data_IF_946566852856
#
_entry.id   IF_946566852856
#
_cell.length_a   1.000
_cell.length_b   1.000
_cell.length_c   1.000
_cell.angle_alpha   90.00
_cell.angle_beta   90.00
_cell.angle_gamma   90.00
#
_symmetry.space_group_name_H-M   'P 1'
#
loop_
_entity.id
_entity.type
_entity.pdbx_description
1 polymer ?
#
# COMPACT_ATOMS: atom_id res chain seq x y z
N UNK A 1 2.62 -8.86 -11.42
CA UNK A 1 2.06 -8.99 -9.95
C UNK A 1 2.82 -9.19 -8.93
N UNK A 2 3.26 -8.85 -7.63
CA UNK A 2 4.22 -8.74 -7.03
C UNK A 2 3.28 -10.13 -5.77
N UNK A 3 4.28 -10.24 -4.91
CA UNK A 3 3.64 -11.35 -3.93
C UNK A 3 2.76 -11.27 -2.86
N UNK A 4 1.83 -9.67 -3.35
CA UNK A 4 0.45 -9.31 -2.50
C UNK A 4 -0.53 -8.49 -3.94
N UNK A 5 -0.47 -9.34 -5.01
CA UNK A 5 -1.09 -8.90 -6.37
C UNK A 5 -0.88 -7.33 -6.46
N UNK A 6 -0.12 -7.16 -6.03
CA UNK A 6 0.17 -5.44 -6.69
C UNK A 6 0.39 -5.66 -8.27
N UNK A 7 -0.41 -4.69 -9.12
CA UNK A 7 -0.22 -4.15 -10.39
C UNK A 7 0.74 -3.48 -10.27
N UNK A 8 1.11 -3.30 -11.83
CA UNK A 8 2.39 -2.28 -12.14
C UNK A 8 1.55 -0.95 -11.88
N UNK A 9 0.13 -0.86 -12.20
CA UNK A 9 -0.98 0.21 -12.14
C UNK A 9 -1.00 0.75 -10.91
N UNK A 10 -1.66 -0.07 -9.96
CA UNK A 10 -1.41 0.41 -8.32
C UNK A 10 -0.03 0.81 -7.88
N UNK A 11 1.49 0.18 -7.74
CA UNK A 11 2.53 0.88 -7.72
C UNK A 11 2.50 2.07 -8.26
N UNK A 12 2.19 2.40 -9.83
CA UNK A 12 2.53 3.52 -10.49
C UNK A 12 1.84 4.79 -9.43
N UNK A 13 0.44 4.15 -8.81
CA UNK A 13 -0.75 5.02 -8.88
C UNK A 13 0.00 5.43 -6.60
N UNK A 14 0.68 4.67 -6.52
CA UNK A 14 0.85 4.37 -5.14
C UNK A 14 2.25 5.25 -5.25
N UNK A 15 3.24 5.64 -5.70
CA UNK A 15 3.83 6.29 -6.01
C UNK A 15 3.96 7.35 -6.52
N UNK A 16 3.13 8.02 -7.28
CA UNK A 16 2.57 9.10 -8.10
C UNK A 16 2.90 8.88 -8.99
N UNK A 17 3.72 8.09 -9.72
CA UNK A 17 4.64 8.44 -11.43
C UNK A 17 2.87 8.27 -12.05
N UNK A 18 2.40 10.28 -12.63
CA UNK A 18 1.51 10.18 -13.07
C UNK A 18 1.99 9.70 -14.59
N UNK A 19 2.97 9.90 -15.51
CA UNK A 19 3.08 9.76 -16.57
C UNK A 19 3.89 8.03 -16.83
N UNK A 20 4.31 7.15 -15.18
CA UNK A 20 4.16 5.86 -15.98
C UNK A 20 2.86 5.24 -15.89
N UNK A 21 1.88 6.05 -14.88
CA UNK A 21 0.66 5.46 -14.78
C UNK A 21 -0.38 5.81 -16.14
N UNK A 22 -0.23 6.71 -17.09
CA UNK A 22 -0.63 6.73 -18.60
C UNK A 22 -0.10 6.11 -19.52
N UNK A 23 1.27 5.63 -19.58
CA UNK A 23 1.57 4.94 -20.45
C UNK A 23 0.91 3.54 -20.28
N UNK A 24 0.99 3.20 -19.01
CA UNK A 24 0.35 1.61 -18.53
C UNK A 24 -1.20 1.83 -18.55
N UNK A 25 -2.03 3.08 -18.43
CA UNK A 25 -3.46 3.26 -18.59
C UNK A 25 -3.63 3.08 -20.03
N UNK A 26 -2.34 3.16 -21.55
CA UNK A 26 -2.56 3.38 -22.75
C UNK A 26 -2.70 1.79 -23.49
N UNK A 27 -2.22 0.91 -22.31
CA UNK A 27 -2.01 -0.30 -22.84
C UNK A 27 -2.97 -1.23 -22.17
N UNK A 28 -3.55 -0.94 -21.03
CA UNK A 28 -4.37 -2.04 -20.15
C UNK A 28 -5.76 -1.29 -19.82
N UNK A 29 -6.77 -2.21 -19.66
CA UNK A 29 -8.27 -1.76 -19.77
C UNK A 29 -8.66 -2.37 -18.34
N UNK A 30 -7.67 -2.65 -17.37
CA UNK A 30 -7.91 -3.03 -15.87
C UNK A 30 -7.63 -2.34 -15.25
N UNK A 31 -8.17 -1.13 -14.77
CA UNK A 31 -8.31 -0.07 -14.16
C UNK A 31 -8.46 -0.15 -12.40
N UNK A 32 -8.97 -1.34 -12.21
CA UNK A 32 -9.96 -1.58 -11.00
C UNK A 32 -9.25 -3.16 -10.43
N UNK A 33 -8.36 -3.12 -10.87
CA UNK A 33 -7.87 -5.09 -10.03
C UNK A 33 -6.90 -4.65 -8.64
N UNK A 34 -7.95 -5.17 -7.83
CA UNK A 34 -7.77 -5.21 -6.67
C UNK A 34 -6.44 -5.96 -6.13
N UNK A 35 -5.41 -5.46 -5.12
CA UNK A 35 -4.82 -6.43 -4.39
C UNK A 35 -4.92 -7.62 -3.43
N UNK A 36 -4.39 -8.04 -2.96
CA UNK A 36 -5.03 -8.98 -1.73
C UNK A 36 -5.72 -8.50 -0.15
N UNK A 37 -5.42 -7.22 -0.09
CA UNK A 37 -6.06 -6.44 0.69
C UNK A 37 -7.43 -6.07 0.21
N UNK A 38 -7.98 -5.82 -1.02
CA UNK A 38 -8.67 -5.37 -1.69
C UNK A 38 -8.88 -3.75 -2.14
N UNK A 39 -7.40 -3.70 -2.30
CA UNK A 39 -7.14 -2.00 -2.74
C UNK A 39 -6.68 -1.98 -4.34
N UNK A 40 -7.40 -1.04 -4.73
CA UNK A 40 -7.26 -0.49 -5.95
C UNK A 40 -5.91 0.34 -6.43
N UNK A 41 -5.86 0.38 -7.57
CA UNK A 41 -4.79 1.65 -7.92
C UNK A 41 -5.54 3.01 -7.49
N UNK A 42 -6.57 3.44 -7.19
CA UNK A 42 -7.34 4.41 -7.04
C UNK A 42 -7.10 4.54 -5.33
N UNK A 43 -7.41 3.72 -4.59
CA UNK A 43 -7.44 3.56 -3.35
C UNK A 43 -5.74 4.06 -2.93
N UNK A 44 -4.96 3.49 -3.48
CA UNK A 44 -3.69 3.88 -3.22
C UNK A 44 -2.87 5.42 -3.76
N UNK A 45 -3.84 5.57 -4.93
CA UNK A 45 -3.14 7.11 -5.35
C UNK A 45 -3.75 7.88 -3.96
N UNK A 46 -5.42 7.46 -3.59
CA UNK A 46 -6.00 8.67 -2.56
C UNK A 46 -5.01 8.46 -1.56
N UNK A 47 -4.79 7.53 -0.81
CA UNK A 47 -4.43 6.83 0.34
C UNK A 47 -2.27 7.69 0.19
N UNK A 48 -1.74 7.95 -0.20
CA UNK A 48 -0.33 8.95 -0.88
C UNK A 48 -0.55 10.31 -0.67
N UNK A 49 -2.21 10.41 -1.28
CA UNK A 49 -2.32 12.07 -1.47
C UNK A 49 -1.80 12.49 -2.79
N UNK A 50 -1.73 11.28 -3.83
CA UNK A 50 -1.17 11.50 -5.31
C UNK A 50 -2.41 12.11 -5.84
N UNK A 51 -2.88 13.35 -5.82
CA UNK A 51 -4.23 14.06 -6.39
C UNK A 51 -3.95 13.46 -7.50
N UNK A 52 -2.80 13.84 -8.65
CA UNK A 52 -2.34 14.10 -9.88
C UNK A 52 -2.41 12.61 -10.74
N UNK A 53 -2.17 11.24 -9.57
CA UNK A 53 -2.68 10.43 -10.00
C UNK A 53 -3.93 9.91 -10.11
N UNK A 54 -4.78 9.90 -8.81
CA UNK A 54 -5.88 9.93 -8.56
C UNK A 54 -6.90 10.10 -9.50
N UNK A 55 -7.09 11.93 -9.91
CA UNK A 55 -7.56 12.51 -10.96
C UNK A 55 -7.68 11.42 -12.15
N UNK A 56 -6.20 10.82 -12.88
CA UNK A 56 -6.26 10.61 -13.99
C UNK A 56 -7.04 9.15 -14.44
N UNK A 57 -7.03 8.64 -12.86
CA UNK A 57 -7.34 6.80 -12.83
C UNK A 57 -9.16 7.68 -12.51
N UNK A 58 -9.04 8.48 -11.64
CA UNK A 58 -11.17 8.75 -11.99
C UNK A 58 -11.73 9.23 -13.35
N UNK A 59 -10.33 10.02 -14.02
CA UNK A 59 -11.20 10.20 -15.59
C UNK A 59 -11.26 8.92 -16.42
N UNK A 60 -9.92 7.89 -16.24
CA UNK A 60 -10.08 6.97 -16.94
C UNK A 60 -11.25 5.93 -16.66
N UNK A 61 -11.63 6.04 -15.35
CA UNK A 61 -12.74 4.85 -14.70
C UNK A 61 -13.94 5.48 -15.35
N UNK A 62 -14.37 6.72 -15.58
CA UNK A 62 -15.70 7.20 -15.92
C UNK A 62 -15.60 7.09 -17.46
N UNK A 63 -14.54 6.86 -18.16
CA UNK A 63 -14.18 6.18 -19.93
C UNK A 63 -15.03 5.56 -20.28
N UNK A 64 -14.57 4.24 -18.98
CA UNK A 64 -14.66 2.99 -19.29
C UNK A 64 -16.02 2.41 -18.48
N UNK A 65 -16.92 3.47 -17.59
CA UNK A 65 -18.07 3.18 -17.70
C UNK A 65 -17.93 2.51 -15.95
N UNK A 66 -16.29 2.19 -15.64
CA UNK A 66 -15.80 1.49 -14.14
C UNK A 66 -17.00 2.41 -12.91
N UNK A 67 -17.73 2.12 -12.54
CA UNK A 67 -18.03 2.82 -11.37
C UNK A 67 -17.30 2.53 -9.69
N UNK A 68 -16.40 3.64 -9.18
CA UNK A 68 -15.96 3.68 -8.09
C UNK A 68 -16.26 3.55 -6.71
N UNK A 69 -16.40 2.31 -6.16
CA UNK A 69 -16.92 2.02 -4.94
C UNK A 69 -16.14 2.32 -3.77
N UNK A 70 -17.12 2.39 -2.46
CA UNK A 70 -16.37 3.29 -1.18
C UNK A 70 -15.30 2.75 -0.65
N UNK A 71 -15.02 1.46 -1.04
CA UNK A 71 -13.86 0.42 -0.68
C UNK A 71 -12.75 1.11 -1.55
N UNK A 72 -12.72 1.79 -2.61
CA UNK A 72 -11.64 2.59 -3.57
C UNK A 72 -11.34 3.89 -2.86
N UNK A 73 -11.97 4.04 -1.58
CA UNK A 73 -11.60 5.04 -0.98
C UNK A 73 -10.84 4.38 0.26
N UNK A 74 -9.55 5.37 1.12
CA UNK A 74 -8.72 4.69 1.79
C UNK A 74 -9.34 5.61 3.68
N UNK A 75 -9.50 4.84 4.63
CA UNK A 75 -10.26 4.97 5.61
C UNK A 75 -9.35 6.11 6.26
N UNK A 76 -8.55 6.77 6.16
CA UNK A 76 -7.16 7.40 6.71
C UNK A 76 -6.20 7.70 5.68
N UNK A 77 -6.26 9.55 5.82
CA UNK A 77 -4.51 9.49 4.76
C UNK A 77 -3.67 9.36 5.67
N UNK A 78 -2.28 8.51 5.28
CA UNK A 78 -1.26 8.54 6.59
C UNK A 78 -0.35 10.05 6.35
N UNK A 79 -0.67 10.84 7.25
CA UNK A 79 0.36 11.89 7.37
C UNK A 79 1.08 11.75 8.15
N UNK A 80 2.06 10.87 8.14
CA UNK A 80 3.33 10.60 9.29
C UNK A 80 3.75 11.67 8.97
N UNK A 81 4.52 12.80 9.94
CA UNK A 81 5.29 13.63 8.89
C UNK A 81 6.96 13.05 9.01
N UNK A 82 7.46 13.39 7.77
CA UNK A 82 8.77 12.79 7.65
C UNK A 82 9.79 12.68 8.47
N UNK A 83 9.63 13.47 9.62
CA UNK A 83 10.50 13.46 10.52
C UNK A 83 10.17 12.46 11.62
N UNK A 84 9.31 11.98 11.62
CA UNK A 84 8.75 10.37 12.32
C UNK A 84 8.67 9.62 11.71
N UNK A 85 8.83 9.07 10.35
CA UNK A 85 8.79 8.04 10.41
C UNK A 85 10.28 7.16 10.43
N UNK A 86 10.32 5.73 11.20
CA UNK A 86 10.85 5.33 11.85
C UNK A 86 11.51 3.98 10.65
N UNK A 87 10.46 3.34 10.06
CA UNK A 87 10.45 2.18 9.60
C UNK A 87 9.30 2.50 8.77
N UNK A 88 9.83 1.20 7.48
CA UNK A 88 8.93 1.30 6.54
C UNK A 88 8.17 -0.29 6.52
N UNK A 89 6.87 -0.04 6.06
CA UNK A 89 6.02 -1.54 5.84
C UNK A 89 6.46 -1.92 4.56
N UNK A 90 6.79 -3.13 4.68
CA UNK A 90 6.86 -4.19 3.25
C UNK A 90 5.94 -4.80 2.33
N UNK A 91 4.79 -4.36 2.90
CA UNK A 91 3.52 -4.73 2.34
C UNK A 91 2.47 -3.66 1.59
N UNK A 92 3.04 -2.35 2.43
CA UNK A 92 2.26 -1.25 1.94
C UNK A 92 3.28 -0.30 1.20
N UNK A 93 4.47 -0.26 1.93
CA UNK A 93 5.35 0.74 1.27
C UNK A 93 5.22 1.97 2.24
N UNK A 94 4.23 2.26 3.12
CA UNK A 94 4.21 3.17 3.99
C UNK A 94 4.95 3.64 5.12
N UNK A 95 5.73 4.36 5.22
CA UNK A 95 6.46 5.10 6.60
C UNK A 95 5.25 5.04 8.13
N UNK A 96 6.06 3.93 8.93
CA UNK A 96 5.82 3.75 10.44
C UNK A 96 6.07 4.77 11.19
N UNK A 97 5.46 5.31 12.13
CA UNK A 97 6.17 5.91 13.41
C UNK A 97 6.14 5.16 14.16
N UNK A 98 7.59 5.95 14.54
CA UNK A 98 8.15 5.35 16.26
C UNK A 98 6.69 4.87 17.17
N UNK A 99 5.68 5.71 17.47
CA UNK A 99 4.79 5.58 18.05
C UNK A 99 3.68 4.27 17.44
N UNK A 100 4.08 3.82 16.48
CA UNK A 100 3.12 3.26 16.00
C UNK A 100 3.20 1.24 16.08
N UNK A 101 2.52 0.69 16.07
CA UNK A 101 2.89 -0.88 16.13
C UNK A 101 3.43 -1.27 15.41
N UNK A 102 4.52 -1.98 15.23
CA UNK A 102 5.18 -2.48 13.90
C UNK A 102 5.27 -4.14 14.62
N UNK A 103 5.50 -4.82 13.49
CA UNK A 103 5.60 -6.25 13.06
C UNK A 103 6.44 -6.67 12.63
N UNK A 104 7.54 -7.86 12.76
CA UNK A 104 8.68 -8.22 11.87
C UNK A 104 8.72 -9.52 12.12
N UNK A 105 9.24 -9.85 10.87
CA UNK A 105 9.67 -11.75 10.70
C UNK A 105 11.05 -11.34 10.83
N UNK A 106 11.95 -12.42 11.61
CA UNK A 106 13.12 -12.54 11.82
C UNK A 106 13.71 -13.62 10.76
N UNK A 107 13.09 -14.45 10.03
CA UNK A 107 13.24 -15.72 8.86
C UNK A 107 13.51 -14.69 7.49
N UNK A 108 12.72 -13.94 7.12
CA UNK A 108 11.80 -13.16 5.91
C UNK A 108 12.96 -12.11 5.53
N UNK A 109 13.37 -12.05 4.72
CA UNK A 109 14.23 -11.51 4.16
C UNK A 109 15.93 -10.98 5.01
N UNK A 110 16.16 -11.94 5.65
CA UNK A 110 17.01 -11.69 6.91
C UNK A 110 17.08 -11.04 7.80
N UNK A 111 15.87 -11.04 8.56
CA UNK A 111 14.69 -10.28 9.52
C UNK A 111 14.94 -9.07 9.09
N UNK A 112 14.61 -8.61 7.66
CA UNK A 112 14.14 -7.10 7.08
C UNK A 112 12.72 -7.48 6.30
N UNK A 113 12.03 -8.04 6.69
CA UNK A 113 10.47 -8.22 6.48
C UNK A 113 9.74 -8.16 7.70
N UNK A 114 9.25 -6.00 7.55
CA UNK A 114 7.95 -6.01 8.59
C UNK A 114 7.23 -5.24 7.82
N UNK A 115 6.03 -5.25 8.49
CA UNK A 115 4.88 -4.70 8.63
C UNK A 115 4.05 -3.97 9.46
N UNK A 116 2.87 -2.84 8.92
CA UNK A 116 2.58 -2.13 9.71
C UNK A 116 1.16 -2.76 10.97
N UNK A 117 0.59 -2.11 11.72
CA UNK A 117 -0.51 -2.61 12.18
C UNK A 117 -1.47 -2.84 10.95
N UNK A 118 -1.86 -2.00 10.43
CA UNK A 118 -3.02 -2.03 9.30
C UNK A 118 -2.79 -3.41 8.47
N UNK A 119 -1.67 -3.45 7.63
CA UNK A 119 -1.05 -4.72 7.22
C UNK A 119 -1.38 -5.80 7.80
N UNK A 120 -1.09 -6.00 9.32
CA UNK A 120 -1.29 -6.82 10.38
C UNK A 120 -2.92 -7.32 10.44
N UNK A 121 -3.35 -6.17 10.54
CA UNK A 121 -4.93 -6.52 10.74
C UNK A 121 -5.67 -6.90 9.62
N UNK A 122 -4.89 -6.74 8.81
CA UNK A 122 -5.56 -7.28 7.15
C UNK A 122 -5.75 -8.34 6.86
N UNK A 123 -4.59 -9.10 7.79
CA UNK A 123 -3.92 -10.46 7.97
C UNK A 123 -2.60 -10.62 6.64
N UNK A 124 -1.88 -9.96 6.90
CA UNK A 124 -0.72 -9.81 5.68
C UNK A 124 -0.06 -11.21 6.52
N UNK A 125 0.40 -12.08 5.61
CA UNK A 125 1.70 -12.71 5.58
C UNK A 125 3.17 -12.95 5.53
N UNK A 126 4.05 -13.39 6.26
CA UNK A 126 5.51 -13.62 5.41
C UNK A 126 5.21 -14.35 4.12
N UNK A 127 6.44 -14.61 3.44
CA UNK A 127 6.61 -14.73 2.45
C UNK A 127 6.71 -16.18 2.48
N UNK A 128 6.81 -17.03 3.42
CA UNK A 128 6.37 -18.31 3.47
C UNK A 128 5.23 -18.34 4.85
N UNK A 129 4.33 -19.17 4.59
CA UNK A 129 3.02 -19.47 5.57
C UNK A 129 3.46 -19.77 6.84
N UNK A 130 4.89 -20.38 7.20
CA UNK A 130 5.12 -21.18 8.15
C UNK A 130 5.45 -20.07 9.02
N UNK A 131 6.06 -19.08 8.86
CA UNK A 131 6.70 -17.90 9.61
C UNK A 131 5.29 -17.16 10.23
N UNK A 132 6.29 -16.91 11.33
CA UNK A 132 5.26 -15.95 11.97
C UNK A 132 5.61 -14.11 12.67
N UNK A 133 4.71 -13.54 12.83
CA UNK A 133 4.97 -11.82 13.03
C UNK A 133 5.30 -11.38 14.40
N UNK A 134 6.49 -10.94 14.92
CA UNK A 134 6.83 -10.76 16.04
C UNK A 134 6.26 -9.53 16.07
N UNK A 135 5.76 -8.81 17.13
CA UNK A 135 4.88 -8.01 17.74
C UNK A 135 6.53 -6.64 17.86
N UNK A 136 6.71 -6.18 17.29
CA UNK A 136 7.79 -4.98 17.79
C UNK A 136 6.99 -3.91 19.00
N UNK A 137 7.23 -4.52 20.08
CA UNK A 137 6.66 -3.48 21.75
C UNK A 137 8.36 -2.26 21.72
N UNK A 138 7.78 -1.51 21.46
CA UNK A 138 9.14 0.09 21.37
C UNK A 138 9.43 -0.48 22.75
N UNK A 139 10.45 -0.40 24.07
CA UNK A 139 10.72 -0.27 24.91
C UNK A 139 11.22 0.75 24.96
N UNK A 140 10.87 2.12 24.97
CA UNK A 140 11.23 3.37 25.30
C UNK A 140 10.70 3.18 26.98
N UNK A 141 11.77 2.61 27.86
CA UNK A 141 12.41 2.51 28.67
C UNK A 141 11.59 3.08 30.42
N UNK A 142 12.28 2.49 31.27
CA UNK A 142 11.62 2.63 32.98
C UNK A 142 11.70 4.51 33.17
#
# INVERSE_FOLDING_TARGET
MDYYNSTPLSIAARMGHKDILALLLAKSHALNIQDNFNRTPLWWAKRTGNSGTADLLLEKCRENGIIVQEDDLPITTISVPSDKICKNCDVCLLGVSDTDTYYHCDVCNNGDFGICEECFARKARCLDDSHIFIKEIDRESV
#
